data_IF_396801869113
#
_entry.id   IF_396801869113
#
_cell.length_a   1.000
_cell.length_b   1.000
_cell.length_c   1.000
_cell.angle_alpha   90.00
_cell.angle_beta   90.00
_cell.angle_gamma   90.00
#
_symmetry.space_group_name_H-M   'P 1'
#
loop_
_entity.id
_entity.type
_entity.pdbx_description
1 polymer ?
#
# COMPACT_ATOMS: atom_id res chain seq x y z
N UNK A 1 -40.58 20.01 -27.33
CA UNK A 1 -39.45 19.69 -28.53
C UNK A 1 -38.14 20.09 -27.67
N UNK A 2 -38.12 19.03 -26.34
CA UNK A 2 -36.56 18.95 -25.61
C UNK A 2 -35.65 18.83 -26.43
N UNK A 3 -34.44 19.55 -26.76
CA UNK A 3 -33.25 19.42 -26.65
C UNK A 3 -32.30 18.70 -25.89
N UNK A 4 -31.84 17.41 -26.08
CA UNK A 4 -31.21 16.90 -25.67
C UNK A 4 -29.85 17.48 -25.36
N UNK A 5 -29.23 18.18 -24.65
CA UNK A 5 -27.79 19.04 -24.13
C UNK A 5 -26.97 17.74 -23.54
N UNK A 6 -26.55 17.11 -25.17
CA UNK A 6 -25.07 15.69 -24.28
C UNK A 6 -24.30 16.92 -23.65
N UNK A 7 -24.06 16.05 -22.38
CA UNK A 7 -22.73 16.30 -21.31
C UNK A 7 -21.85 15.79 -22.41
N UNK A 8 -20.52 16.26 -22.89
CA UNK A 8 -19.35 15.81 -23.07
C UNK A 8 -18.79 15.04 -22.09
N UNK A 9 -18.34 13.49 -21.45
CA UNK A 9 -17.54 13.34 -20.48
C UNK A 9 -16.15 14.00 -20.46
N UNK A 10 -16.02 14.72 -19.48
CA UNK A 10 -14.95 15.15 -18.98
C UNK A 10 -13.80 14.45 -19.48
N UNK A 11 -12.85 15.06 -20.42
CA UNK A 11 -11.57 14.11 -20.85
C UNK A 11 -10.65 14.27 -19.37
N UNK A 12 -10.51 13.03 -18.93
CA UNK A 12 -9.68 12.37 -17.81
C UNK A 12 -8.56 13.61 -18.00
N UNK A 13 -7.85 14.44 -17.36
CA UNK A 13 -6.37 14.93 -17.98
C UNK A 13 -5.99 14.08 -17.09
N UNK A 14 -5.08 13.44 -17.88
CA UNK A 14 -3.93 12.38 -17.80
C UNK A 14 -2.91 13.36 -17.28
N UNK A 15 -2.05 13.32 -16.15
CA UNK A 15 -1.09 14.26 -15.58
C UNK A 15 0.25 13.80 -16.41
N UNK A 16 0.78 14.73 -16.75
CA UNK A 16 1.95 15.10 -16.91
C UNK A 16 2.55 13.57 -16.33
N UNK A 17 3.86 13.16 -16.90
CA UNK A 17 5.03 12.36 -16.63
C UNK A 17 5.61 12.86 -15.36
N UNK A 18 5.85 12.45 -14.23
CA UNK A 18 6.42 12.73 -13.22
C UNK A 18 8.15 13.45 -13.65
N UNK A 19 8.48 14.41 -13.66
CA UNK A 19 9.96 15.02 -13.65
C UNK A 19 10.75 13.86 -12.99
N UNK A 20 12.05 14.20 -13.71
CA UNK A 20 13.18 13.03 -13.59
C UNK A 20 13.67 12.83 -12.17
N UNK A 21 13.57 11.94 -11.36
CA UNK A 21 14.13 12.01 -9.86
C UNK A 21 13.47 12.51 -9.22
N UNK A 22 11.79 12.51 -9.49
CA UNK A 22 10.88 12.16 -8.60
C UNK A 22 10.29 10.64 -8.01
N UNK A 23 9.46 10.69 -7.24
CA UNK A 23 9.10 9.94 -6.91
C UNK A 23 7.86 10.18 -6.19
N UNK A 24 6.69 9.47 -6.64
CA UNK A 24 5.32 9.56 -5.78
C UNK A 24 5.17 8.03 -4.97
N UNK A 25 4.60 8.40 -4.08
CA UNK A 25 3.84 6.74 -2.95
C UNK A 25 2.58 7.52 -2.85
N UNK A 26 1.12 6.94 -3.53
CA UNK A 26 0.22 7.06 -3.79
C UNK A 26 -0.69 6.44 -2.96
N UNK A 27 -1.73 6.51 -1.84
CA UNK A 27 -1.91 5.69 -0.98
C UNK A 27 -3.42 6.23 -1.56
N UNK A 28 -4.22 4.86 -2.22
CA UNK A 28 -5.35 5.01 -3.06
C UNK A 28 -6.44 5.11 -2.07
N UNK A 29 -7.58 5.87 -1.80
CA UNK A 29 -8.77 5.34 -1.34
C UNK A 29 -9.72 4.50 -1.66
N UNK A 30 -9.42 3.14 -1.09
CA UNK A 30 -10.19 1.80 -1.63
C UNK A 30 -11.25 1.81 -0.91
N UNK A 31 -11.51 2.56 0.54
CA UNK A 31 -12.52 2.23 1.58
C UNK A 31 -12.15 1.08 2.54
N UNK A 32 -12.02 0.91 3.32
CA UNK A 32 -11.50 -0.42 3.97
C UNK A 32 -10.57 -1.44 3.26
N UNK A 33 -9.34 -1.06 2.98
CA UNK A 33 -8.33 -2.14 2.66
C UNK A 33 -7.16 -1.27 1.93
N UNK A 34 -6.30 -1.97 1.34
CA UNK A 34 -4.65 -1.58 1.02
C UNK A 34 -4.95 -1.11 -0.68
N UNK A 35 -4.52 -0.41 -1.19
CA UNK A 35 -3.39 -0.16 -2.47
C UNK A 35 -2.66 1.27 -2.58
N UNK A 36 -1.29 0.52 -2.64
CA UNK A 36 -0.55 1.37 -2.59
C UNK A 36 0.56 1.58 -3.88
N UNK A 37 0.04 2.81 -4.64
CA UNK A 37 0.60 3.09 -6.01
C UNK A 37 1.99 3.58 -5.85
N UNK A 38 3.38 3.15 -6.39
CA UNK A 38 4.43 3.76 -6.44
C UNK A 38 5.27 3.70 -7.74
N UNK A 39 5.42 5.21 -8.28
CA UNK A 39 5.67 5.98 -9.29
C UNK A 39 6.68 6.73 -9.62
N UNK A 40 7.98 6.08 -10.05
CA UNK A 40 9.47 6.47 -10.32
C UNK A 40 10.06 6.83 -11.67
N UNK A 41 10.41 7.42 -12.73
CA UNK A 41 10.72 7.78 -13.94
C UNK A 41 10.11 6.91 -15.06
N UNK A 42 8.58 6.71 -14.57
CA UNK A 42 7.65 6.26 -15.88
C UNK A 42 7.58 4.56 -15.27
N UNK A 43 8.22 3.97 -14.18
CA UNK A 43 7.88 2.87 -14.09
C UNK A 43 7.07 3.06 -13.01
N UNK A 44 6.02 1.96 -12.79
CA UNK A 44 5.36 1.90 -11.58
C UNK A 44 5.28 0.16 -10.70
N UNK A 45 4.38 0.31 -9.39
CA UNK A 45 4.21 -0.95 -8.58
C UNK A 45 3.04 -0.93 -7.95
N UNK A 46 2.73 -1.15 -7.98
CA UNK A 46 1.10 -1.69 -7.54
C UNK A 46 1.40 -2.22 -5.97
N UNK A 47 1.02 -1.77 -4.49
CA UNK A 47 1.29 -3.19 -3.62
C UNK A 47 -0.36 -2.76 -3.19
N UNK A 48 -0.85 -4.30 -3.37
CA UNK A 48 -2.29 -4.63 -2.74
C UNK A 48 -3.33 -4.12 -4.05
N UNK A 49 -4.44 -4.28 -3.49
CA UNK A 49 -5.40 -3.84 -4.93
C UNK A 49 -7.19 -3.55 -4.44
N UNK A 50 -6.80 -3.51 -2.73
CA UNK A 50 -8.15 -3.32 -2.29
C UNK A 50 -9.10 -4.25 -2.25
N UNK A 51 -10.39 -3.70 -1.61
CA UNK A 51 -11.53 -5.00 -1.85
C UNK A 51 -11.95 -5.03 -3.13
N UNK A 52 -13.02 -5.81 -3.23
CA UNK A 52 -13.80 -6.64 -4.44
C UNK A 52 -14.47 -5.37 -5.00
N UNK A 53 -14.80 -4.73 -4.14
CA UNK A 53 -15.90 -3.53 -4.70
C UNK A 53 -15.57 -2.16 -4.85
N UNK A 54 -14.32 -1.95 -4.61
CA UNK A 54 -13.47 -1.10 -5.30
C UNK A 54 -12.48 -1.18 -6.72
N UNK A 55 -12.93 -1.98 -7.21
CA UNK A 55 -11.81 -2.63 -8.34
C UNK A 55 -11.93 -1.47 -9.22
N UNK A 56 -13.48 -1.16 -9.94
CA UNK A 56 -13.65 -0.29 -10.79
C UNK A 56 -12.59 1.05 -10.95
N UNK A 57 -13.11 1.47 -9.26
CA UNK A 57 -12.47 2.86 -9.23
C UNK A 57 -10.65 2.73 -9.00
N UNK A 58 -10.59 1.88 -8.53
CA UNK A 58 -9.22 1.43 -8.75
C UNK A 58 -8.51 1.43 -10.14
N UNK A 59 -9.65 0.93 -10.64
CA UNK A 59 -8.43 0.65 -12.23
C UNK A 59 -8.49 2.16 -13.36
N UNK A 60 -9.95 3.04 -13.00
CA UNK A 60 -9.84 4.18 -13.14
C UNK A 60 -8.62 5.36 -12.49
N UNK A 61 -8.73 4.95 -11.47
CA UNK A 61 -7.88 5.67 -10.17
C UNK A 61 -6.11 5.48 -10.86
N UNK A 62 -6.04 4.20 -11.30
CA UNK A 62 -4.33 3.63 -11.64
C UNK A 62 -4.27 4.52 -13.54
N UNK A 63 -5.41 4.47 -14.07
CA UNK A 63 -5.24 5.57 -15.27
C UNK A 63 -5.09 6.84 -15.07
N UNK A 64 -5.89 7.39 -13.98
CA UNK A 64 -5.63 8.94 -14.05
C UNK A 64 -4.74 9.36 -13.48
N UNK A 65 -3.26 8.26 -12.87
CA UNK A 65 -2.06 8.42 -12.22
C UNK A 65 -1.04 7.80 -13.77
N UNK A 66 -1.94 7.94 -14.95
CA UNK A 66 -1.07 7.71 -16.03
C UNK A 66 -0.48 6.10 -16.39
N UNK A 67 -0.96 5.27 -15.42
CA UNK A 67 -0.43 3.48 -15.85
C UNK A 67 -1.05 2.68 -16.55
N UNK A 68 -0.21 2.40 -17.74
CA UNK A 68 -0.49 1.56 -18.68
C UNK A 68 -0.04 0.10 -18.02
N UNK A 69 0.94 0.23 -17.71
CA UNK A 69 2.27 -1.25 -17.17
C UNK A 69 2.41 -0.95 -15.64
N UNK A 70 2.15 -2.29 -15.31
CA UNK A 70 2.99 -2.18 -14.04
C UNK A 70 4.38 -3.04 -14.21
N UNK A 71 5.38 -2.58 -13.44
CA UNK A 71 6.76 -3.61 -13.49
C UNK A 71 6.18 -4.58 -12.17
N UNK A 72 5.40 -4.30 -11.30
CA UNK A 72 5.69 -5.13 -10.19
C UNK A 72 3.95 -5.08 -9.65
N UNK A 73 3.23 -6.01 -9.36
CA UNK A 73 1.76 -5.70 -9.13
C UNK A 73 2.25 -7.23 -7.55
N UNK A 74 2.05 -6.09 -6.16
CA UNK A 74 2.26 -7.16 -5.06
C UNK A 74 1.34 -7.64 -4.35
N UNK A 75 1.26 -9.02 -3.86
CA UNK A 75 0.05 -9.18 -2.87
C UNK A 75 1.30 -9.05 -1.71
N UNK A 76 0.96 -8.38 -0.60
CA UNK A 76 1.52 -8.40 0.37
C UNK A 76 0.63 -10.02 1.72
N UNK A 77 -0.31 -10.17 1.52
CA UNK A 77 -0.80 -11.39 2.12
C UNK A 77 -2.38 -11.62 1.40
N UNK A 78 -3.12 -12.44 1.49
CA UNK A 78 -4.13 -12.98 0.67
C UNK A 78 -5.76 -12.73 1.05
N UNK A 79 -5.93 -11.85 1.63
CA UNK A 79 -6.72 -10.71 2.38
C UNK A 79 -7.70 -10.67 1.92
N UNK A 80 -8.98 -10.31 1.98
CA UNK A 80 -9.91 -10.11 0.64
C UNK A 80 -10.29 -8.55 0.12
N UNK A 81 -9.65 -7.46 1.44
CA UNK A 81 -9.25 -6.20 1.11
C UNK A 81 -8.15 -5.87 0.98
N UNK A 82 -7.21 -7.24 0.64
CA UNK A 82 -5.54 -6.21 -0.29
C UNK A 82 -5.65 -7.37 -1.46
N UNK A 83 -6.58 -8.31 -1.69
CA UNK A 83 -6.55 -9.08 -3.51
C UNK A 83 -7.61 -9.03 -4.04
N UNK A 84 -8.79 -7.86 -3.24
CA UNK A 84 -9.80 -7.73 -4.03
C UNK A 84 -9.91 -7.59 -5.41
N UNK A 85 -8.90 -6.40 -5.80
CA UNK A 85 -8.96 -6.08 -7.22
C UNK A 85 -7.88 -6.26 -7.61
N UNK A 86 -6.68 -7.42 -7.34
CA UNK A 86 -5.88 -7.36 -8.32
C UNK A 86 -6.41 -8.54 -9.98
N UNK A 87 -7.51 -8.99 -9.77
CA UNK A 87 -8.09 -9.56 -10.83
C UNK A 87 -8.35 -8.30 -11.94
N UNK A 88 -9.22 -7.52 -11.26
CA UNK A 88 -9.34 -6.48 -12.28
C UNK A 88 -8.05 -5.73 -12.59
N UNK A 89 -6.85 -5.59 -12.24
CA UNK A 89 -5.57 -5.00 -12.49
C UNK A 89 -4.70 -5.79 -13.42
N UNK A 90 -4.99 -7.19 -13.11
CA UNK A 90 -4.44 -7.94 -14.60
C UNK A 90 -5.37 -8.01 -15.57
N UNK A 91 -6.46 -7.37 -15.56
CA UNK A 91 -7.16 -7.95 -16.77
C UNK A 91 -6.72 -6.74 -17.50
N UNK A 92 -6.77 -5.29 -16.58
CA UNK A 92 -7.27 -4.03 -17.84
C UNK A 92 -4.98 -3.69 -17.99
N UNK A 93 -4.04 -4.05 -17.33
CA UNK A 93 -2.88 -3.33 -17.26
C UNK A 93 -1.50 -4.48 -17.71
N UNK A 94 -0.72 -3.84 -18.57
CA UNK A 94 0.37 -4.85 -18.94
C UNK A 94 1.50 -5.14 -17.58
N UNK A 95 0.93 -5.99 -16.33
CA UNK A 95 1.44 -6.69 -14.96
C UNK A 95 2.96 -7.37 -15.68
N UNK A 96 3.94 -7.25 -15.72
CA UNK A 96 5.26 -7.73 -15.72
C UNK A 96 5.61 -9.24 -15.02
N UNK A 97 5.17 -8.77 -13.42
CA UNK A 97 5.32 -9.59 -12.63
C UNK A 97 4.61 -9.67 -11.43
N UNK A 98 3.53 -10.40 -10.95
CA UNK A 98 3.17 -10.51 -9.70
C UNK A 98 3.91 -11.22 -8.43
N UNK A 99 4.21 -10.20 -7.36
CA UNK A 99 5.09 -11.19 -6.25
C UNK A 99 3.96 -11.78 -5.12
N UNK A 100 4.19 -12.53 -4.75
CA UNK A 100 3.03 -12.91 -3.41
C UNK A 100 4.27 -13.73 -2.47
N UNK A 101 2.90 -14.00 -0.97
CA UNK A 101 3.68 -14.30 0.12
C UNK A 101 4.18 -15.97 -0.32
N UNK A 102 4.21 -16.92 -0.13
CA UNK A 102 4.69 -18.40 0.29
C UNK A 102 2.94 -18.89 0.76
N UNK A 103 2.43 -19.15 -0.30
CA UNK A 103 0.53 -19.98 -0.27
C UNK A 103 0.52 -21.49 -0.41
N UNK A 104 1.69 -22.02 -0.43
CA UNK A 104 1.80 -23.96 -0.60
C UNK A 104 0.98 -24.06 0.47
N UNK A 105 0.85 -23.76 1.61
CA UNK A 105 0.62 -24.14 2.81
C UNK A 105 -0.51 -23.74 3.28
N UNK A 106 -0.93 -23.05 2.62
CA UNK A 106 -2.27 -21.93 3.22
C UNK A 106 -3.82 -21.69 2.33
N UNK A 107 -4.73 -22.05 2.97
CA UNK A 107 -6.07 -21.64 2.27
C UNK A 107 -6.77 -21.08 1.85
N UNK A 108 -5.94 -21.07 0.48
CA UNK A 108 -5.81 -19.52 -0.21
C UNK A 108 -7.68 -19.23 -0.45
N UNK A 109 -7.90 -18.09 -0.45
CA UNK A 109 -9.49 -17.82 -0.48
C UNK A 109 -9.63 -18.09 -1.82
N UNK A 110 -10.68 -18.24 -2.32
CA UNK A 110 -11.15 -18.65 -4.17
C UNK A 110 -11.36 -17.10 -4.75
N UNK A 111 -10.85 -15.88 -4.00
CA UNK A 111 -10.62 -14.63 -4.60
C UNK A 111 -8.82 -14.73 -4.91
N UNK A 112 -8.28 -14.96 -4.15
CA UNK A 112 -6.77 -15.72 -4.44
C UNK A 112 -6.53 -16.09 -5.75
N UNK A 113 -7.49 -17.43 -5.50
CA UNK A 113 -6.96 -18.67 -6.89
C UNK A 113 -7.75 -18.03 -7.78
N UNK A 114 -8.47 -16.94 -8.05
CA UNK A 114 -8.93 -16.17 -9.35
C UNK A 114 -8.15 -15.42 -9.54
N UNK A 115 -6.99 -14.56 -8.20
CA UNK A 115 -6.17 -13.91 -9.03
C UNK A 115 -4.90 -14.38 -9.74
N UNK A 116 -4.56 -15.61 -8.85
CA UNK A 116 -3.69 -17.15 -9.73
C UNK A 116 -4.15 -17.69 -11.10
N UNK A 117 -5.22 -17.96 -11.00
CA UNK A 117 -5.62 -18.13 -12.48
C UNK A 117 -5.68 -17.11 -13.58
N UNK A 118 -6.01 -15.73 -13.28
CA UNK A 118 -6.34 -14.60 -14.10
C UNK A 118 -4.56 -13.93 -14.37
N UNK A 119 -3.89 -14.53 -13.31
CA UNK A 119 -2.46 -14.04 -13.56
C UNK A 119 -1.49 -15.53 -14.41
N UNK A 120 -1.92 -16.65 -14.70
CA UNK A 120 -1.91 -17.42 -15.36
C UNK A 120 -2.56 -17.17 -16.41
N UNK A 121 -3.54 -16.94 -16.86
CA UNK A 121 -4.01 -17.12 -18.14
C UNK A 121 -3.84 -15.48 -18.90
N UNK A 122 -3.22 -14.75 -18.20
CA UNK A 122 -2.72 -13.32 -18.58
C UNK A 122 -1.18 -13.36 -19.06
N UNK A 123 -0.18 -14.70 -18.97
CA UNK A 123 1.20 -14.92 -19.19
C UNK A 123 1.44 -13.83 -18.16
N UNK A 124 1.25 -13.52 -16.80
CA UNK A 124 1.70 -13.24 -15.85
C UNK A 124 2.82 -13.95 -14.96
N UNK A 125 3.93 -13.58 -14.88
CA UNK A 125 4.78 -14.86 -13.78
C UNK A 125 4.50 -14.25 -12.81
N UNK A 126 4.18 -15.56 -11.83
CA UNK A 126 3.82 -15.11 -10.47
C UNK A 126 5.54 -15.46 -9.62
N UNK A 127 6.08 -14.76 -8.68
CA UNK A 127 7.25 -15.14 -8.09
C UNK A 127 6.80 -15.13 -6.43
N UNK A 128 7.50 -16.45 -5.91
CA UNK A 128 7.19 -16.23 -4.29
C UNK A 128 8.37 -15.53 -3.77
N UNK A 129 8.40 -14.76 -3.14
CA UNK A 129 9.12 -13.86 -2.35
C UNK A 129 10.01 -14.21 -1.15
N UNK A 130 10.96 -13.81 -0.98
CA UNK A 130 11.89 -14.29 -0.37
C UNK A 130 12.95 -12.97 0.42
N UNK A 131 13.63 -13.15 1.57
CA UNK A 131 14.05 -12.34 2.23
C UNK A 131 15.37 -11.59 1.53
N UNK A 132 15.30 -10.14 1.26
CA UNK A 132 16.88 -9.58 0.42
C UNK A 132 16.48 -9.25 -1.19
N UNK A 133 15.52 -10.23 -1.82
CA UNK A 133 14.85 -10.19 -2.73
C UNK A 133 14.08 -8.54 -2.99
N UNK A 134 15.09 -7.79 -4.45
CA UNK A 134 15.08 -6.49 -5.03
C UNK A 134 14.44 -7.07 -6.18
N UNK A 135 13.64 -5.33 -6.40
CA UNK A 135 12.96 -4.88 -7.35
C UNK A 135 13.59 -3.49 -8.12
N UNK A 136 13.63 -3.64 -9.35
CA UNK A 136 13.89 -1.82 -9.47
C UNK A 136 12.64 -1.31 -10.22
N UNK A 137 11.91 -0.06 -9.57
CA UNK A 137 11.18 0.67 -9.95
C UNK A 137 11.76 1.89 -10.27
N UNK A 138 12.24 2.59 -11.65
CA UNK A 138 12.85 3.22 -12.00
C UNK A 138 13.93 3.54 -12.00
N UNK A 139 14.43 4.61 -11.03
CA UNK A 139 15.77 4.22 -10.57
C UNK A 139 16.18 4.32 -9.06
N UNK A 140 14.63 3.47 -8.38
CA UNK A 140 14.37 3.42 -6.83
C UNK A 140 14.42 1.67 -7.00
N UNK A 141 14.72 1.17 -5.65
CA UNK A 141 14.73 -0.16 -5.06
C UNK A 141 13.66 -0.55 -4.09
N UNK A 142 12.58 -1.51 -4.56
CA UNK A 142 11.90 -2.23 -3.40
C UNK A 142 12.22 -3.45 -3.22
N UNK A 143 12.72 -3.44 -1.62
CA UNK A 143 13.51 -4.38 -1.11
C UNK A 143 12.50 -5.30 -0.10
N UNK A 144 12.24 -6.90 -0.80
CA UNK A 144 11.47 -7.47 0.35
C UNK A 144 12.26 -7.55 1.77
N UNK A 145 11.93 -7.55 3.13
CA UNK A 145 12.53 -7.34 4.28
C UNK A 145 12.16 -8.85 4.82
N UNK A 146 10.56 -9.00 5.00
CA UNK A 146 10.08 -10.68 5.49
C UNK A 146 9.31 -10.57 4.35
N UNK A 147 9.32 -11.93 4.06
CA UNK A 147 8.18 -12.76 3.20
C UNK A 147 7.37 -13.37 3.45
N UNK A 148 7.04 -12.98 4.73
CA UNK A 148 5.99 -13.03 5.79
C UNK A 148 6.61 -14.74 6.70
N UNK A 149 6.16 -14.11 7.73
CA UNK A 149 6.99 -15.34 8.55
C UNK A 149 5.66 -16.34 8.76
N UNK A 150 5.95 -18.33 9.29
CA UNK A 150 5.57 -18.96 9.37
C UNK A 150 4.58 -19.22 10.33
N UNK A 151 3.94 -19.56 9.54
CA UNK A 151 2.13 -19.46 10.54
C UNK A 151 2.03 -20.07 12.28
N UNK A 152 3.33 -20.85 12.57
CA UNK A 152 3.39 -21.39 13.71
C UNK A 152 3.99 -20.66 14.58
N UNK A 153 3.89 -19.10 14.32
CA UNK A 153 4.31 -18.11 15.53
C UNK A 153 3.28 -17.87 16.35
N UNK A 154 3.53 -18.81 17.33
CA UNK A 154 2.41 -19.21 18.89
C UNK A 154 2.33 -17.47 19.52
N UNK A 155 0.92 -16.95 19.25
CA UNK A 155 0.69 -15.80 19.70
C UNK A 155 -0.03 -14.83 18.61
N UNK A 156 -0.39 -14.81 17.16
CA UNK A 156 -1.19 -14.16 16.60
C UNK A 156 -2.30 -14.43 16.35
N UNK A 157 -3.13 -13.42 16.75
CA UNK A 157 -4.66 -13.26 16.06
C UNK A 157 -5.35 -13.75 14.72
N UNK A 158 -3.97 -13.45 13.65
CA UNK A 158 -4.66 -13.84 12.83
C UNK A 158 -3.33 -14.37 11.47
N UNK A 159 -3.00 -15.79 11.70
CA UNK A 159 -2.36 -16.22 10.89
C UNK A 159 -2.03 -15.46 9.43
N UNK A 160 -3.10 -15.11 9.10
CA UNK A 160 -3.25 -14.83 7.15
C UNK A 160 -2.59 -13.56 7.54
N UNK A 161 -2.33 -12.66 8.46
CA UNK A 161 -1.59 -11.51 8.86
C UNK A 161 -0.21 -11.57 8.94
N UNK A 162 0.04 -12.62 9.23
CA UNK A 162 1.53 -13.11 9.31
C UNK A 162 2.22 -13.15 8.16
N UNK A 163 1.56 -13.96 7.10
CA UNK A 163 2.21 -13.91 6.29
C UNK A 163 2.27 -12.74 5.20
N UNK A 164 2.19 -11.57 6.03
CA UNK A 164 2.08 -10.17 5.24
C UNK A 164 3.89 -9.91 4.93
N UNK A 165 4.03 -9.36 3.60
CA UNK A 165 5.28 -9.07 3.07
C UNK A 165 5.97 -7.92 3.39
N UNK A 166 6.42 -7.77 4.12
CA UNK A 166 7.38 -6.31 4.85
C UNK A 166 8.39 -5.80 3.51
N UNK A 167 8.04 -4.62 3.32
CA UNK A 167 8.96 -4.22 2.16
C UNK A 167 9.41 -2.68 2.04
N UNK A 168 10.32 -2.57 2.06
CA UNK A 168 10.81 -1.17 2.27
C UNK A 168 10.98 -0.34 0.70
N UNK A 169 11.18 0.54 0.14
CA UNK A 169 11.60 1.23 -1.31
C UNK A 169 12.39 2.07 -0.58
N UNK A 170 13.14 2.67 -1.33
CA UNK A 170 14.46 3.51 -1.64
C UNK A 170 14.73 4.30 -3.03
N UNK A 171 14.22 5.66 -3.05
CA UNK A 171 14.66 6.15 -3.97
C UNK A 171 16.08 7.85 -4.01
N UNK A 172 17.26 7.83 -3.82
CA UNK A 172 17.91 8.89 -2.96
C UNK A 172 17.87 8.60 -1.74
N UNK A 173 17.54 9.85 -1.14
CA UNK A 173 17.28 9.71 0.29
C UNK A 173 16.48 9.69 0.92
N UNK A 174 14.73 9.61 -0.05
CA UNK A 174 13.31 8.74 0.78
C UNK A 174 13.41 7.52 0.49
N UNK A 175 12.66 7.41 1.56
CA UNK A 175 12.52 5.91 2.06
C UNK A 175 10.95 5.75 2.17
N UNK A 176 10.43 4.50 2.02
CA UNK A 176 8.97 3.89 2.53
C UNK A 176 9.01 2.75 3.13
N UNK A 177 8.59 2.29 4.01
CA UNK A 177 8.44 0.85 4.26
C UNK A 177 6.44 0.81 4.56
N UNK A 178 6.35 -0.61 3.95
CA UNK A 178 5.22 -1.17 4.15
C UNK A 178 5.48 -2.79 4.61
N UNK A 179 4.47 -2.74 5.78
CA UNK A 179 4.26 -3.89 6.71
C UNK A 179 3.01 -4.71 6.02
N UNK A 180 2.30 -4.08 5.22
CA UNK A 180 0.98 -5.05 5.22
C UNK A 180 0.40 -4.93 6.30
N UNK A 181 -0.23 -6.00 6.76
CA UNK A 181 -0.93 -6.27 8.02
C UNK A 181 -0.48 -7.07 9.13
N UNK A 182 0.94 -7.09 8.92
CA UNK A 182 1.91 -7.72 9.83
C UNK A 182 1.31 -7.19 10.95
N UNK A 183 1.35 -8.18 11.83
CA UNK A 183 1.11 -7.76 13.32
C UNK A 183 2.42 -7.90 14.39
N UNK A 184 1.93 -7.50 15.79
CA UNK A 184 3.78 -7.39 16.64
C UNK A 184 4.13 -8.67 16.59
N UNK A 185 3.99 -9.82 16.03
CA UNK A 185 5.51 -10.41 16.03
C UNK A 185 5.87 -10.66 15.23
N UNK A 186 5.57 -10.38 14.11
CA UNK A 186 5.71 -10.30 12.61
C UNK A 186 6.97 -8.67 12.86
N UNK A 187 6.79 -7.37 13.33
CA UNK A 187 7.33 -6.14 13.80
C UNK A 187 8.54 -6.87 15.26
N UNK A 188 8.33 -7.65 15.75
CA UNK A 188 9.50 -7.87 16.29
C UNK A 188 10.22 -8.87 15.71
N UNK A 189 9.70 -9.64 14.80
CA UNK A 189 11.20 -10.12 14.18
C UNK A 189 11.48 -8.94 13.22
N UNK A 190 10.96 -8.29 12.53
CA UNK A 190 11.60 -7.31 11.47
C UNK A 190 12.62 -6.35 12.29
N UNK A 191 12.18 -5.98 13.41
CA UNK A 191 13.20 -5.12 14.41
C UNK A 191 14.18 -5.99 14.77
N UNK A 192 14.21 -6.42 14.92
CA UNK A 192 15.68 -7.40 15.51
C UNK A 192 16.26 -7.92 14.32
N UNK A 193 15.62 -7.97 12.79
CA UNK A 193 16.32 -8.86 11.50
C UNK A 193 17.41 -7.46 11.34
N UNK A 194 16.28 -6.33 11.33
CA UNK A 194 16.80 -5.12 10.53
C UNK A 194 17.26 -4.17 11.76
N UNK A 195 18.13 -4.03 12.34
CA UNK A 195 18.59 -2.77 13.73
C UNK A 195 18.95 -1.98 13.24
N UNK A 196 18.40 -0.82 13.17
CA UNK A 196 18.63 0.59 12.59
C UNK A 196 18.86 0.92 11.13
N UNK A 197 18.24 -0.36 11.02
CA UNK A 197 18.20 -0.24 9.14
C UNK A 197 16.89 0.08 8.46
N UNK A 198 15.64 0.13 9.36
CA UNK A 198 14.03 0.22 8.96
C UNK A 198 14.21 1.92 8.82
N UNK A 199 15.00 3.10 9.26
CA UNK A 199 14.40 4.26 9.09
C UNK A 199 14.02 4.55 8.20
N UNK A 200 12.64 5.12 7.91
CA UNK A 200 11.86 5.49 6.69
C UNK A 200 11.01 6.91 6.66
N UNK A 201 11.31 7.39 5.62
CA UNK A 201 10.84 8.71 5.33
C UNK A 201 9.06 8.76 5.84
N UNK A 202 8.62 8.09 5.38
CA UNK A 202 7.05 7.36 5.26
C UNK A 202 7.01 6.18 5.69
N UNK A 203 6.04 6.19 6.12
CA UNK A 203 5.36 4.90 6.89
C UNK A 203 4.07 4.16 6.26
N UNK A 204 3.82 3.20 5.51
CA UNK A 204 1.80 3.06 6.22
C UNK A 204 1.97 2.51 7.02
N UNK A 205 0.85 2.83 7.90
CA UNK A 205 0.16 2.44 9.25
C UNK A 205 0.16 0.47 8.93
N UNK A 206 0.42 -0.42 9.59
CA UNK A 206 0.54 -1.44 9.79
C UNK A 206 -0.96 -2.14 10.43
N UNK A 207 -1.64 -2.88 9.39
CA UNK A 207 -3.07 -3.36 9.59
C UNK A 207 -4.10 -2.43 9.47
N UNK A 208 -4.00 -1.53 8.56
CA UNK A 208 -4.66 0.18 8.74
C UNK A 208 -4.65 0.40 9.87
N UNK A 209 -3.58 0.98 10.56
CA UNK A 209 -4.01 1.27 12.28
C UNK A 209 -4.13 0.75 13.22
N UNK A 210 -4.29 -0.74 12.75
CA UNK A 210 -4.47 -1.59 14.15
C UNK A 210 -3.97 -1.21 15.43
N UNK A 211 -4.17 -1.75 16.48
CA UNK A 211 -3.38 -1.85 17.56
C UNK A 211 -2.89 -3.10 17.87
N UNK A 212 -3.04 -4.11 16.96
CA UNK A 212 -2.60 -5.07 17.02
C UNK A 212 -0.95 -5.00 16.18
N UNK A 213 -0.62 -3.94 15.44
CA UNK A 213 0.34 -3.73 14.47
C UNK A 213 0.93 -2.14 15.00
N UNK A 214 1.82 -1.68 14.22
CA UNK A 214 2.53 -0.27 14.79
C UNK A 214 2.85 0.00 16.17
N UNK A 215 3.61 -1.09 16.55
CA UNK A 215 4.38 -0.96 17.91
C UNK A 215 5.53 -0.10 18.26
N UNK A 216 5.40 0.45 19.52
CA UNK A 216 6.46 1.63 19.52
C UNK A 216 7.83 1.40 19.83
N UNK A 217 8.13 -0.49 19.41
CA UNK A 217 8.89 -0.92 18.97
C UNK A 217 10.03 -0.63 17.31
N UNK A 218 8.90 -0.92 16.49
CA UNK A 218 9.00 -0.85 15.35
C UNK A 218 9.13 0.93 14.86
N UNK A 219 8.29 1.61 15.51
CA UNK A 219 8.32 3.16 15.05
C UNK A 219 9.19 3.68 15.63
N UNK A 220 10.09 3.13 16.64
CA UNK A 220 11.12 3.79 17.40
C UNK A 220 12.57 3.67 16.66
N UNK A 221 12.27 2.48 15.60
CA UNK A 221 13.31 2.05 14.63
C UNK A 221 13.27 2.71 13.59
N UNK A 222 11.88 2.87 12.87
CA UNK A 222 11.76 3.36 11.35
C UNK A 222 11.75 4.66 11.75
N UNK A 223 11.57 5.70 12.61
CA UNK A 223 11.49 6.81 12.88
C UNK A 223 10.83 7.88 11.94
N UNK A 224 9.27 7.64 11.47
CA UNK A 224 8.68 7.93 10.39
C UNK A 224 8.93 9.58 10.83
N UNK A 225 8.59 10.39 8.93
CA UNK A 225 8.06 11.62 9.26
C UNK A 225 6.66 11.49 8.81
N UNK A 226 6.20 11.33 7.99
CA UNK A 226 4.90 10.62 7.66
C UNK A 226 4.04 9.18 7.89
N UNK A 227 3.23 9.01 8.75
CA UNK A 227 2.45 8.08 8.51
C UNK A 227 1.24 8.25 8.25
N UNK A 228 1.11 7.17 7.04
CA UNK A 228 -0.23 7.24 6.28
C UNK A 228 -1.28 5.67 6.55
N UNK A 229 -2.70 5.71 7.31
CA UNK A 229 -3.73 4.64 7.30
C UNK A 229 -4.26 4.42 6.13
N UNK A 230 -4.58 3.42 5.37
CA UNK A 230 -5.41 3.58 4.49
C UNK A 230 -6.56 2.31 5.07
N UNK A 231 -7.73 3.08 5.11
CA UNK A 231 -8.79 2.24 5.99
C UNK A 231 -10.39 3.83 5.44
N UNK A 232 -11.86 2.58 5.82
CA UNK A 232 -12.41 2.90 5.37
C UNK A 232 -13.55 3.77 6.05
N UNK A 233 -14.17 4.90 5.96
CA UNK A 233 -14.95 5.73 6.90
C UNK A 233 -15.97 4.78 7.79
N UNK A 234 -16.23 4.85 8.97
CA UNK A 234 -17.21 4.31 9.75
C UNK A 234 -17.20 2.55 9.68
N UNK A 235 -15.66 2.33 8.65
CA UNK A 235 -15.21 0.77 9.36
C UNK A 235 -15.62 -0.25 9.71
N UNK A 236 -16.12 -1.24 10.05
CA UNK A 236 -16.47 -1.92 11.10
C UNK A 236 -15.67 -2.82 12.12
N UNK A 237 -14.41 -2.35 12.31
CA UNK A 237 -12.91 -2.49 12.82
C UNK A 237 -12.43 -1.81 13.81
N UNK A 238 -13.23 -0.61 13.65
CA UNK A 238 -12.72 0.60 14.13
C UNK A 238 -11.20 1.50 13.43
N UNK A 239 -10.89 0.81 12.83
CA UNK A 239 -9.83 1.25 12.01
C UNK A 239 -9.89 2.86 11.91
N UNK A 240 -8.34 3.70 11.83
CA UNK A 240 -7.33 3.31 12.70
C UNK A 240 -7.79 3.01 14.28
N UNK A 241 -6.97 2.67 15.07
CA UNK A 241 -7.64 2.64 16.32
C UNK A 241 -7.08 3.93 17.58
N UNK A 242 -7.30 4.12 18.32
CA UNK A 242 -7.46 5.40 19.22
C UNK A 242 -6.14 5.61 19.44
N UNK A 243 -5.55 4.28 20.07
CA UNK A 243 -4.39 4.72 20.38
C UNK A 243 -3.20 4.52 19.85
N UNK A 244 -3.50 3.98 17.88
CA UNK A 244 -2.41 4.54 16.92
C UNK A 244 -2.76 5.83 17.06
N UNK A 245 -3.59 6.66 16.48
CA UNK A 245 -3.65 8.09 16.48
C UNK A 245 -3.00 8.46 17.76
N UNK A 246 -3.51 8.48 19.27
CA UNK A 246 -2.48 8.85 20.36
C UNK A 246 -1.36 8.70 19.60
N UNK A 247 -0.55 7.41 19.74
CA UNK A 247 0.90 7.38 19.73
C UNK A 247 1.27 8.34 18.42
N UNK A 248 0.58 8.54 17.42
CA UNK A 248 1.36 9.71 16.29
C UNK A 248 1.17 10.86 17.07
N UNK A 249 0.40 11.30 17.43
CA UNK A 249 0.20 12.78 18.18
C UNK A 249 1.35 13.01 19.41
N UNK A 250 1.37 12.08 19.98
CA UNK A 250 2.68 11.88 21.21
C UNK A 250 4.19 11.84 20.80
N UNK A 251 3.89 11.13 19.80
CA UNK A 251 5.54 11.41 19.15
C UNK A 251 5.80 12.67 18.00
N UNK A 252 4.79 13.21 17.54
CA UNK A 252 4.57 14.01 16.56
C UNK A 252 4.74 13.81 15.28
N UNK A 253 4.46 12.57 15.05
CA UNK A 253 4.14 12.27 14.29
C UNK A 253 3.16 12.85 13.19
N UNK A 254 3.42 13.14 11.22
CA UNK A 254 2.71 13.77 11.11
C UNK A 254 1.68 12.16 10.41
N UNK A 255 -0.07 12.45 10.54
CA UNK A 255 -0.48 11.13 10.26
C UNK A 255 -1.96 11.54 9.38
N UNK A 256 -2.07 10.66 8.24
CA UNK A 256 -3.33 10.80 7.63
C UNK A 256 -3.61 9.57 7.37
N UNK A 257 -5.36 9.93 6.85
CA UNK A 257 -6.07 8.48 6.59
C UNK A 257 -7.03 8.76 5.51
N UNK A 258 -6.84 7.33 4.62
CA UNK A 258 -7.70 7.68 3.39
C UNK A 258 -9.27 7.91 3.89
N UNK A 259 -10.02 7.58 4.94
CA UNK A 259 -10.95 7.77 5.00
C UNK A 259 -11.62 9.53 5.29
N UNK A 260 -10.55 9.73 5.94
CA UNK A 260 -10.76 11.68 5.74
C UNK A 260 -10.14 12.14 4.98
N UNK A 261 -9.36 12.43 4.42
CA UNK A 261 -8.34 12.96 3.42
C UNK A 261 -8.46 12.26 1.69
N UNK A 262 -9.61 11.63 1.74
CA UNK A 262 -9.45 10.29 0.44
C UNK A 262 -7.76 9.99 -0.21
N UNK A 263 -7.57 9.66 -1.06
CA UNK A 263 -6.12 9.41 -1.73
C UNK A 263 -5.28 10.33 -1.43
N UNK A 264 -4.32 9.43 -1.22
CA UNK A 264 -3.28 10.44 -0.14
C UNK A 264 -1.59 10.80 -1.22
N UNK A 265 -1.31 11.71 -1.73
CA UNK A 265 0.15 11.60 -2.41
C UNK A 265 0.92 12.09 -1.78
N UNK A 266 1.91 11.44 -1.69
CA UNK A 266 3.34 11.83 -1.29
C UNK A 266 4.23 11.48 -2.17
N UNK A 267 4.72 12.77 -2.64
CA UNK A 267 5.53 13.53 -3.73
C UNK A 267 7.05 13.80 -3.54
N UNK A 268 7.79 12.82 -3.66
CA UNK A 268 9.37 13.05 -2.73
C UNK A 268 10.36 12.82 -3.76
N UNK A 269 11.51 14.04 -3.65
CA UNK A 269 12.85 14.52 -4.16
C UNK A 269 13.46 13.29 -3.77
N UNK A 270 14.62 13.60 -4.79
CA UNK A 270 15.46 12.33 -4.54
C UNK A 270 16.88 12.84 -3.47
N UNK A 271 16.21 14.23 -2.47
CA UNK A 271 17.30 14.59 -1.40
C UNK A 271 16.71 14.27 -0.02
N UNK A 272 15.06 13.77 -0.94
CA UNK A 272 14.66 13.00 0.70
C UNK A 272 13.51 14.09 0.90
N UNK A 273 13.19 15.76 0.32
CA UNK A 273 12.42 16.10 0.72
C UNK A 273 11.01 15.37 0.14
N UNK A 274 10.25 16.21 0.64
CA UNK A 274 8.62 15.66 0.08
C UNK A 274 7.53 16.35 0.23
N UNK A 275 6.90 16.76 -0.12
CA UNK A 275 5.02 17.02 -0.21
C UNK A 275 4.02 16.17 -0.12
N UNK A 276 2.86 16.82 0.42
CA UNK A 276 1.73 15.74 0.05
C UNK A 276 0.46 16.35 -0.31
N UNK A 277 -0.57 15.68 -0.83
CA UNK A 277 -1.07 16.28 -1.50
C UNK A 277 -2.69 15.16 -1.51
N UNK A 278 -3.82 15.71 -1.01
CA UNK A 278 -5.05 14.90 -0.48
C UNK A 278 -6.04 15.45 -1.46
N UNK A 279 -7.00 14.15 -1.72
CA UNK A 279 -7.89 14.28 -2.57
C UNK A 279 -8.93 15.10 -2.13
N UNK A 280 -9.13 14.82 -0.36
CA UNK A 280 -10.16 15.49 0.09
C UNK A 280 -9.58 16.69 1.01
N UNK A 281 -10.10 17.51 1.99
CA UNK A 281 -9.73 18.15 3.06
C UNK A 281 -10.91 17.47 4.28
N UNK A 282 -10.32 17.15 5.38
CA UNK A 282 -11.39 16.74 6.22
C UNK A 282 -12.60 17.87 6.66
N UNK A 283 -13.60 17.58 7.21
CA UNK A 283 -14.58 18.43 7.88
C UNK A 283 -13.87 18.31 9.04
N UNK A 284 -14.41 20.27 9.37
CA UNK A 284 -13.60 21.18 10.45
C UNK A 284 -13.68 20.02 12.18
N UNK A 285 -15.04 19.07 12.03
CA UNK A 285 -15.29 18.33 13.11
C UNK A 285 -14.87 16.83 12.91
N UNK A 286 -14.18 16.76 11.96
CA UNK A 286 -13.50 15.21 12.00
C UNK A 286 -12.00 15.12 11.91
N UNK A 287 -11.11 16.84 11.47
CA UNK A 287 -9.51 16.72 11.48
C UNK A 287 -9.31 16.41 13.33
N UNK A 288 -8.32 16.01 13.46
CA UNK A 288 -7.60 15.56 14.62
C UNK A 288 -7.13 17.36 15.10
N UNK A 289 -7.34 17.08 16.25
CA UNK A 289 -7.24 18.56 16.89
C UNK A 289 -5.77 19.06 17.05
N UNK A 290 -5.12 19.35 16.35
CA UNK A 290 -3.91 20.21 16.03
C UNK A 290 -2.89 20.58 17.30
#
# INVERSE_FOLDING_TARGET
IYQWVGLEPSQSETTAPLPEGETEVVFLDVGQGDAVLILQNGAACLIDAGPKDARQNLVQDLRSYGVSQLDLLVMTHPHADHVGGMQAVLQNFDVQTLLTPDLSETDVTGQTQRTLQTAQECGVPVETAYTGQQYTIGTGTLTVLLPGVDADTAGSDDATNDMSLCLRFEAGNFTFLDTGDAERNEEAVLAEQYPFRLRSTVFKAGHHGSSTSNTQTLLWQVQPQLVVASCGLNNDYGHPHREVIQEMQDEGIDFYRTDLYGTVTVTAQADGSFTVQTAKQPDEELAPAA
#
